data_IF_687968147642
#
_entry.id   IF_687968147642
#
_cell.length_a   1.000
_cell.length_b   1.000
_cell.length_c   1.000
_cell.angle_alpha   90.00
_cell.angle_beta   90.00
_cell.angle_gamma   90.00
#
_symmetry.space_group_name_H-M   'P 1'
#
loop_
_entity.id
_entity.type
_entity.pdbx_description
1 polymer ?
#
# COMPACT_ATOMS: atom_id res chain seq x y z
N UNK A 1 -29.03 -10.66 64.92
CA UNK A 1 -30.71 -10.39 64.32
C UNK A 1 -30.59 -9.50 63.34
N UNK A 2 -31.26 -9.88 62.22
CA UNK A 2 -31.22 -8.50 61.51
C UNK A 2 -32.84 -7.79 61.84
N UNK A 3 -32.59 -6.72 61.34
CA UNK A 3 -33.56 -5.91 59.76
C UNK A 3 -32.64 -5.11 59.42
N UNK A 4 -32.65 -5.06 57.88
CA UNK A 4 -33.33 -4.64 56.92
C UNK A 4 -34.24 -3.04 56.97
N UNK A 5 -34.19 -1.93 56.04
CA UNK A 5 -33.93 -1.89 54.41
C UNK A 5 -34.04 -0.58 53.92
N UNK A 6 -33.42 -0.25 52.60
CA UNK A 6 -33.75 0.41 51.78
C UNK A 6 -33.69 1.91 51.81
N UNK A 7 -33.78 2.96 50.92
CA UNK A 7 -32.42 4.26 50.61
C UNK A 7 -33.19 5.16 50.52
N UNK A 8 -33.07 6.77 50.58
CA UNK A 8 -32.94 7.69 50.54
C UNK A 8 -32.77 8.51 48.98
N UNK A 9 -34.02 8.10 48.01
CA UNK A 9 -34.14 9.02 46.85
C UNK A 9 -33.78 10.42 46.70
N UNK A 10 -32.78 10.52 46.08
CA UNK A 10 -32.29 12.32 45.85
C UNK A 10 -32.79 12.37 44.22
N UNK A 11 -34.06 12.79 43.98
CA UNK A 11 -34.67 13.45 43.07
C UNK A 11 -33.32 14.81 42.53
N UNK A 12 -32.73 14.25 41.44
CA UNK A 12 -31.27 15.24 40.95
C UNK A 12 -32.78 15.18 39.25
N UNK A 13 -33.67 16.52 39.14
CA UNK A 13 -34.05 17.01 38.46
C UNK A 13 -33.08 16.70 36.91
N UNK A 14 -32.91 16.39 36.31
CA UNK A 14 -32.19 16.23 34.60
C UNK A 14 -33.44 17.37 33.48
N UNK A 15 -32.80 18.76 33.71
CA UNK A 15 -33.38 19.52 32.74
C UNK A 15 -33.05 18.81 31.72
N UNK A 16 -34.45 18.98 30.63
CA UNK A 16 -34.04 19.02 29.15
C UNK A 16 -33.94 19.58 28.72
N UNK A 17 -33.16 20.12 27.99
CA UNK A 17 -32.80 21.51 27.03
C UNK A 17 -32.12 21.01 25.89
N UNK A 18 -32.82 20.83 24.74
CA UNK A 18 -32.74 20.94 22.91
C UNK A 18 -31.45 20.29 22.74
N UNK A 19 -31.58 19.41 21.88
CA UNK A 19 -30.83 19.79 20.20
C UNK A 19 -31.49 18.85 19.44
N UNK A 20 -32.28 19.65 18.27
CA UNK A 20 -33.23 19.06 17.00
C UNK A 20 -32.26 18.05 16.34
N UNK A 21 -32.80 16.80 15.85
CA UNK A 21 -32.50 15.46 15.44
C UNK A 21 -31.92 15.94 13.75
N UNK A 22 -30.07 15.48 13.93
CA UNK A 22 -29.52 15.22 13.20
C UNK A 22 -28.94 13.55 13.39
N UNK A 23 -29.92 12.48 13.34
CA UNK A 23 -29.22 11.34 13.84
C UNK A 23 -28.10 11.24 12.43
N UNK A 24 -26.74 11.12 12.73
CA UNK A 24 -26.18 11.18 11.52
C UNK A 24 -25.46 9.34 12.19
N UNK A 25 -26.23 8.74 11.02
CA UNK A 25 -25.91 7.28 11.38
C UNK A 25 -24.62 7.26 10.75
N UNK A 26 -23.76 6.43 11.65
CA UNK A 26 -22.39 6.03 11.56
C UNK A 26 -22.54 5.37 10.21
N UNK A 27 -22.03 6.18 8.84
CA UNK A 27 -21.83 5.10 7.56
C UNK A 27 -20.68 4.43 7.85
N UNK A 28 -20.85 3.16 8.05
CA UNK A 28 -20.07 2.62 8.51
C UNK A 28 -19.71 1.91 6.77
N UNK A 29 -18.97 2.66 6.96
CA UNK A 29 -18.21 2.40 5.15
C UNK A 29 -17.77 0.32 5.22
N UNK A 30 -18.82 -0.02 4.80
CA UNK A 30 -18.66 -1.44 4.52
C UNK A 30 -17.63 -1.86 3.64
N UNK A 31 -16.63 -1.83 4.13
CA UNK A 31 -15.38 -2.30 3.45
C UNK A 31 -15.41 -4.08 3.07
N UNK A 32 -15.85 -4.08 1.67
CA UNK A 32 -16.17 -5.56 1.24
C UNK A 32 -15.30 -6.60 1.43
N UNK A 33 -15.98 -7.84 1.80
CA UNK A 33 -15.38 -8.76 1.91
C UNK A 33 -13.94 -9.12 0.95
N UNK A 34 -13.09 -9.74 1.23
CA UNK A 34 -12.13 -10.01 0.86
C UNK A 34 -12.07 -10.46 -0.59
N UNK A 35 -11.90 -9.96 -1.58
CA UNK A 35 -12.51 -10.87 -3.18
C UNK A 35 -11.71 -12.26 -2.89
N UNK A 36 -12.47 -13.28 -3.60
CA UNK A 36 -11.83 -14.44 -3.78
C UNK A 36 -10.69 -14.15 -5.48
N UNK A 37 -9.29 -13.90 -5.40
CA UNK A 37 -9.01 -14.02 -6.28
C UNK A 37 -8.53 -14.55 -7.17
N UNK A 38 -9.65 -14.95 -8.16
CA UNK A 38 -9.48 -15.87 -9.47
C UNK A 38 -8.08 -15.56 -10.15
N UNK A 39 -7.08 -16.67 -10.13
CA UNK A 39 -5.76 -16.90 -10.54
C UNK A 39 -5.51 -16.45 -12.19
N UNK A 40 -5.82 -15.23 -12.28
CA UNK A 40 -5.35 -15.01 -13.51
C UNK A 40 -3.76 -15.42 -13.36
N UNK A 41 -3.07 -15.31 -14.65
CA UNK A 41 -1.46 -15.47 -14.37
C UNK A 41 -0.73 -14.31 -14.37
N UNK A 42 -0.26 -13.99 -12.69
CA UNK A 42 0.54 -12.61 -12.86
C UNK A 42 1.39 -12.52 -13.08
N UNK A 43 2.01 -10.91 -13.21
CA UNK A 43 3.56 -10.99 -13.62
C UNK A 43 4.57 -11.20 -12.62
N UNK A 44 5.18 -12.42 -12.32
CA UNK A 44 6.35 -12.63 -11.70
C UNK A 44 7.61 -12.17 -11.06
N UNK A 45 8.31 -11.98 -10.32
CA UNK A 45 9.35 -11.25 -10.08
C UNK A 45 9.98 -12.47 -9.37
N UNK A 46 10.76 -13.28 -9.74
CA UNK A 46 11.63 -14.18 -8.74
C UNK A 46 10.92 -15.26 -7.82
N UNK A 47 9.57 -15.27 -9.36
CA UNK A 47 8.72 -16.28 -8.86
C UNK A 47 7.70 -15.88 -7.91
N UNK A 48 7.96 -14.48 -7.44
CA UNK A 48 6.61 -13.61 -6.72
C UNK A 48 5.69 -12.84 -7.25
N UNK A 49 4.36 -13.19 -7.70
CA UNK A 49 3.46 -12.51 -8.06
C UNK A 49 2.43 -12.13 -6.78
N UNK A 50 1.12 -11.26 -7.48
CA UNK A 50 0.28 -10.89 -6.96
C UNK A 50 -0.80 -12.18 -6.50
N UNK A 51 -1.39 -12.11 -5.36
CA UNK A 51 -2.41 -12.62 -4.86
C UNK A 51 -1.49 -13.45 -4.01
N UNK A 52 -0.16 -13.78 -4.56
CA UNK A 52 0.69 -15.06 -3.39
C UNK A 52 0.28 -14.84 -1.80
N UNK A 53 0.38 -15.98 -1.24
CA UNK A 53 0.35 -16.29 0.13
C UNK A 53 1.79 -15.39 0.64
N UNK A 54 1.72 -14.97 2.03
CA UNK A 54 2.89 -13.82 1.85
C UNK A 54 3.74 -15.12 2.79
N UNK A 55 3.29 -16.17 3.24
CA UNK A 55 4.11 -17.28 3.70
C UNK A 55 4.97 -17.68 2.87
N UNK A 56 4.55 -17.70 1.42
CA UNK A 56 4.81 -18.62 0.32
C UNK A 56 6.23 -17.72 -0.45
N UNK A 57 5.59 -16.17 -0.38
CA UNK A 57 6.81 -15.23 -0.75
C UNK A 57 7.86 -14.93 0.17
N UNK A 58 7.92 -15.07 1.70
CA UNK A 58 9.08 -15.04 2.21
C UNK A 58 9.58 -15.89 2.32
N UNK A 59 9.46 -17.55 1.93
CA UNK A 59 9.82 -18.96 1.82
C UNK A 59 10.67 -18.87 0.26
N UNK A 60 10.41 -18.41 -0.62
CA UNK A 60 10.91 -18.22 -1.34
C UNK A 60 11.74 -16.62 -1.93
N UNK A 61 12.13 -15.39 -1.26
CA UNK A 61 12.73 -14.42 -0.93
C UNK A 61 13.87 -14.37 0.22
N UNK A 62 13.42 -15.31 1.02
CA UNK A 62 14.36 -15.17 2.30
C UNK A 62 14.36 -14.55 3.48
N UNK A 63 15.27 -13.45 3.22
CA UNK A 63 14.87 -12.50 4.83
C UNK A 63 15.13 -10.76 4.07
N UNK A 64 14.36 -10.35 4.18
CA UNK A 64 14.55 -8.60 3.82
C UNK A 64 15.80 -7.73 4.52
N UNK A 65 15.95 -6.69 4.16
CA UNK A 65 16.65 -5.98 4.23
C UNK A 65 15.95 -5.05 5.63
N UNK A 66 15.27 -4.68 5.46
CA UNK A 66 13.93 -4.03 6.23
C UNK A 66 12.54 -4.47 6.45
N UNK A 67 11.81 -4.27 7.08
CA UNK A 67 10.69 -4.29 7.57
C UNK A 67 9.82 -3.34 8.11
N UNK A 68 8.48 -2.73 7.44
CA UNK A 68 7.95 -1.35 7.69
C UNK A 68 6.44 -2.23 7.86
N UNK A 69 5.52 -1.17 8.80
CA UNK A 69 4.47 -1.58 8.92
C UNK A 69 3.24 -0.46 8.55
N UNK A 70 2.84 -0.62 7.15
CA UNK A 70 2.42 0.48 6.56
C UNK A 70 0.91 0.64 7.81
N UNK A 71 0.65 1.97 7.25
CA UNK A 71 -0.81 2.64 8.36
C UNK A 71 -1.78 1.86 7.75
N UNK A 72 -3.04 1.75 8.48
CA UNK A 72 -4.43 1.45 8.55
C UNK A 72 -5.25 2.53 7.61
N UNK A 73 -5.33 2.34 6.49
CA UNK A 73 -6.32 2.94 5.63
C UNK A 73 -6.91 2.12 5.40
N UNK A 74 -8.48 2.78 5.31
CA UNK A 74 -9.76 2.18 4.49
C UNK A 74 -9.46 0.62 5.54
N UNK A 75 -9.14 0.13 6.44
CA UNK A 75 -9.58 -0.88 7.20
C UNK A 75 -8.47 -1.93 6.56
N UNK A 76 -7.57 -1.60 6.21
CA UNK A 76 -6.45 -2.53 5.72
C UNK A 76 -5.03 -2.56 6.11
N UNK A 77 -4.66 -3.27 7.19
CA UNK A 77 -2.98 -3.27 7.39
C UNK A 77 -2.03 -3.89 6.21
N UNK A 78 -0.81 -3.05 6.03
CA UNK A 78 0.54 -4.10 4.89
C UNK A 78 1.19 -3.77 5.93
N UNK A 79 1.81 -5.25 5.73
CA UNK A 79 3.75 -5.07 5.34
C UNK A 79 4.46 -4.68 4.68
N UNK A 80 5.41 -4.17 4.39
CA UNK A 80 6.09 -3.69 3.01
C UNK A 80 7.51 -4.45 3.49
N UNK A 81 8.11 -5.48 2.45
CA UNK A 81 9.26 -5.87 2.64
C UNK A 81 10.25 -5.41 1.86
N UNK A 82 11.62 -4.72 2.29
CA UNK A 82 12.64 -4.25 1.58
C UNK A 82 13.24 -5.24 1.52
N UNK A 83 13.91 -5.35 -0.45
CA UNK A 83 15.37 -5.99 -0.83
C UNK A 83 15.85 -4.81 -1.54
N UNK A 84 17.02 -5.44 -2.23
CA UNK A 84 17.94 -4.64 -2.74
C UNK A 84 17.04 -3.77 -3.54
N UNK A 85 16.65 -4.72 -4.40
CA UNK A 85 16.30 -3.79 -5.67
C UNK A 85 14.61 -4.02 -5.87
N UNK A 86 14.33 -4.40 -5.09
CA UNK A 86 12.32 -4.77 -4.78
C UNK A 86 11.97 -4.41 -3.67
N UNK A 87 10.24 -3.79 -3.38
CA UNK A 87 10.02 -4.36 -2.48
C UNK A 87 8.64 -5.14 -2.83
N UNK A 88 7.68 -5.62 -1.50
CA UNK A 88 6.61 -6.26 -1.94
C UNK A 88 5.85 -5.67 -0.62
N UNK A 89 4.59 -5.26 -1.19
CA UNK A 89 3.71 -5.11 -0.24
C UNK A 89 2.40 -6.43 0.60
N UNK A 90 2.32 -6.47 1.88
CA UNK A 90 1.30 -7.78 2.02
C UNK A 90 0.38 -7.37 2.52
N UNK A 91 -0.94 -7.31 1.68
CA UNK A 91 -2.11 -7.43 2.98
C UNK A 91 -2.30 -8.05 4.05
N UNK A 92 -2.10 -7.70 5.09
CA UNK A 92 -2.52 -8.76 6.20
C UNK A 92 -3.85 -8.02 6.62
N UNK A 93 -4.51 -9.58 7.55
CA UNK A 93 -5.65 -9.46 8.28
C UNK A 93 -5.41 -8.97 9.29
N UNK A 94 -6.94 -8.34 10.04
CA UNK A 94 -6.65 -7.34 11.17
C UNK A 94 -6.17 -7.95 12.67
N UNK A 95 -6.29 -8.94 12.18
CA UNK A 95 -5.81 -10.25 14.23
C UNK A 95 -4.62 -10.83 14.10
N UNK A 96 -3.77 -10.39 12.39
CA UNK A 96 -2.11 -10.50 12.66
C UNK A 96 -1.49 -9.34 12.86
N UNK A 97 -2.13 -7.91 13.45
CA UNK A 97 -1.45 -6.68 13.50
C UNK A 97 -1.05 -6.98 14.27
N UNK A 98 -1.23 -7.53 15.63
CA UNK A 98 -0.55 -7.74 16.88
C UNK A 98 0.80 -8.69 16.87
N UNK A 99 1.06 -9.35 15.81
CA UNK A 99 2.35 -10.36 15.92
C UNK A 99 3.77 -9.93 15.39
N UNK A 100 4.45 -10.51 15.41
CA UNK A 100 5.69 -9.57 14.67
C UNK A 100 5.23 -9.32 13.01
N UNK A 101 6.20 -8.38 12.51
CA UNK A 101 5.91 -8.09 11.25
C UNK A 101 5.86 -8.83 10.34
N UNK A 102 7.12 -10.10 10.47
CA UNK A 102 7.27 -11.09 9.32
C UNK A 102 6.39 -12.53 9.49
N UNK A 103 5.83 -12.64 10.91
CA UNK A 103 4.50 -13.25 10.90
C UNK A 103 3.42 -12.68 11.26
N UNK A 104 3.24 -11.58 10.53
CA UNK A 104 2.25 -10.78 10.44
C UNK A 104 1.93 -11.17 9.06
N UNK A 105 2.84 -10.49 7.91
CA UNK A 105 3.28 -10.67 6.77
C UNK A 105 2.68 -12.50 6.37
N UNK A 106 3.46 -13.31 7.04
CA UNK A 106 3.31 -14.87 6.83
C UNK A 106 1.71 -15.20 6.24
N UNK A 107 0.63 -14.30 6.81
CA UNK A 107 -0.77 -14.86 6.88
C UNK A 107 -1.65 -13.71 5.72
N UNK A 108 -0.42 -12.89 5.49
CA UNK A 108 -0.97 -12.04 4.45
C UNK A 108 -1.10 -12.14 2.88
N UNK A 109 -1.30 -11.60 1.95
CA UNK A 109 -1.64 -11.85 0.86
C UNK A 109 -0.70 -10.28 -0.36
N UNK A 110 0.12 -10.83 -1.03
CA UNK A 110 0.95 -9.92 -1.65
C UNK A 110 -0.22 -9.33 -2.42
N UNK A 111 0.19 -7.99 -2.45
CA UNK A 111 -0.81 -6.96 -3.21
C UNK A 111 -0.28 -6.27 -3.88
N UNK A 112 1.22 -6.01 -3.80
CA UNK A 112 2.12 -4.98 -4.29
C UNK A 112 3.37 -5.25 -4.62
N UNK A 113 4.20 -4.97 -5.72
CA UNK A 113 5.71 -5.23 -6.24
C UNK A 113 6.29 -4.12 -6.65
N UNK A 114 6.93 -3.42 -6.32
CA UNK A 114 7.72 -2.37 -6.96
C UNK A 114 9.20 -2.66 -7.13
N UNK A 115 9.75 -2.54 -8.17
CA UNK A 115 10.77 -2.85 -9.15
C UNK A 115 12.04 -1.69 -9.73
N UNK A 116 13.31 -1.92 -9.05
CA UNK A 116 13.89 -0.88 -9.75
C UNK A 116 15.34 -1.63 -10.28
N UNK A 117 15.07 -2.72 -10.27
CA UNK A 117 16.37 -3.65 -10.72
C UNK A 117 16.38 -4.05 -11.68
N UNK A 118 17.87 -2.82 -12.74
CA UNK A 118 18.17 -3.06 -14.45
C UNK A 118 17.61 -3.83 -14.86
N UNK A 119 18.09 -5.30 -14.66
CA UNK A 119 17.66 -5.96 -15.48
C UNK A 119 16.56 -7.24 -15.55
N UNK A 120 15.21 -6.42 -14.91
CA UNK A 120 13.84 -6.21 -14.51
C UNK A 120 13.50 -5.79 -16.08
N UNK A 121 12.63 -6.13 -16.41
CA UNK A 121 11.75 -6.36 -18.14
C UNK A 121 10.28 -6.79 -17.31
N UNK A 122 9.57 -5.77 -17.87
CA UNK A 122 8.00 -6.40 -18.21
C UNK A 122 7.67 -7.81 -19.10
N UNK A 123 6.76 -8.69 -19.37
CA UNK A 123 6.29 -9.62 -20.37
C UNK A 123 6.62 -9.20 -21.59
N UNK A 124 5.85 -7.72 -21.40
CA UNK A 124 5.88 -7.03 -23.04
C UNK A 124 7.08 -6.30 -23.52
N UNK A 125 8.20 -6.49 -22.94
CA UNK A 125 9.28 -5.99 -23.22
C UNK A 125 9.71 -4.38 -22.51
N UNK A 126 9.19 -4.09 -21.68
CA UNK A 126 9.72 -2.74 -21.25
C UNK A 126 10.44 -3.05 -20.19
N UNK A 127 11.88 -2.14 -20.20
CA UNK A 127 13.05 -2.59 -19.04
C UNK A 127 13.09 -0.69 -18.42
N UNK A 128 13.78 -1.54 -17.21
CA UNK A 128 14.29 -0.17 -16.40
C UNK A 128 14.86 0.52 -17.44
N UNK A 129 15.02 2.01 -17.61
CA UNK A 129 15.99 2.65 -18.53
C UNK A 129 14.98 2.87 -20.22
N UNK A 130 14.02 1.92 -20.22
CA UNK A 130 12.99 2.49 -21.43
C UNK A 130 12.14 4.15 -21.49
N UNK A 131 12.68 4.43 -22.81
CA UNK A 131 11.85 6.05 -22.79
C UNK A 131 10.34 5.77 -22.87
N UNK A 132 9.86 6.78 -22.64
CA UNK A 132 8.62 7.31 -22.76
C UNK A 132 7.59 6.47 -24.23
N UNK A 133 8.35 7.32 -24.78
CA UNK A 133 7.73 7.12 -26.04
C UNK A 133 7.68 5.49 -26.74
N UNK A 134 8.49 4.58 -26.45
CA UNK A 134 8.63 3.51 -26.60
C UNK A 134 7.68 2.39 -25.23
N UNK A 135 7.31 3.28 -24.36
CA UNK A 135 6.20 2.30 -23.56
C UNK A 135 4.71 3.05 -24.11
N UNK A 136 4.57 3.85 -24.84
CA UNK A 136 3.62 4.25 -25.15
C UNK A 136 3.73 3.52 -26.31
N UNK A 137 4.47 3.34 -27.26
CA UNK A 137 4.03 2.67 -28.41
C UNK A 137 4.13 0.95 -28.31
N UNK A 138 4.40 0.42 -27.27
CA UNK A 138 4.10 -0.85 -26.57
C UNK A 138 2.81 -1.07 -25.82
N UNK A 139 2.53 -0.05 -24.84
CA UNK A 139 1.15 -0.17 -24.42
C UNK A 139 -0.25 0.51 -24.60
N UNK A 140 0.48 1.30 -25.41
CA UNK A 140 -0.67 2.62 -26.17
C UNK A 140 -0.87 3.45 -25.14
N UNK A 141 -1.97 4.33 -25.42
CA UNK A 141 -1.73 6.05 -24.26
C UNK A 141 -2.45 4.68 -23.13
N UNK A 142 -1.49 5.65 -22.19
CA UNK A 142 -1.94 5.59 -20.56
C UNK A 142 -3.56 6.54 -20.16
N UNK A 143 -3.93 5.55 -19.13
CA UNK A 143 -5.44 6.54 -18.69
C UNK A 143 -5.62 7.30 -18.10
N UNK A 144 -5.96 8.60 -19.22
CA UNK A 144 -6.20 10.00 -18.81
C UNK A 144 -6.27 10.66 -17.16
N UNK A 145 -7.54 9.78 -16.52
CA UNK A 145 -7.83 10.28 -15.51
C UNK A 145 -6.31 10.31 -14.30
N UNK A 146 -5.87 9.68 -14.53
CA UNK A 146 -4.16 9.63 -13.61
C UNK A 146 -3.11 10.06 -14.16
N UNK A 147 -2.72 10.56 -15.28
CA UNK A 147 -1.57 11.57 -15.76
C UNK A 147 -1.68 12.75 -15.13
N UNK A 148 -1.78 12.94 -13.80
CA UNK A 148 -2.05 14.25 -13.01
C UNK A 148 -0.60 14.49 -12.11
N UNK A 149 0.48 13.37 -12.38
CA UNK A 149 1.88 13.67 -12.39
C UNK A 149 2.86 13.09 -13.25
N UNK A 150 3.15 13.73 -13.73
CA UNK A 150 3.92 13.56 -15.57
C UNK A 150 4.91 12.79 -15.37
N UNK A 151 5.78 12.53 -14.08
CA UNK A 151 6.23 11.65 -13.94
C UNK A 151 5.87 9.91 -13.67
N UNK A 152 3.87 9.82 -13.97
CA UNK A 152 4.00 8.32 -14.10
C UNK A 152 2.48 8.05 -14.78
N UNK A 153 2.46 6.87 -15.15
CA UNK A 153 1.81 6.03 -16.14
C UNK A 153 1.17 5.31 -15.79
N UNK A 154 -0.09 4.98 -15.82
CA UNK A 154 -1.29 3.86 -15.19
C UNK A 154 -1.61 3.36 -16.47
N UNK A 155 -1.39 2.06 -16.57
CA UNK A 155 -1.85 1.15 -17.03
C UNK A 155 -2.77 -0.21 -16.56
N UNK A 156 -4.27 0.31 -16.73
CA UNK A 156 -5.21 -0.93 -16.28
C UNK A 156 -4.53 -2.56 -17.02
N UNK A 157 -5.11 -3.69 -16.13
CA UNK A 157 -4.84 -4.99 -16.64
C UNK A 157 -5.97 -5.60 -15.86
N UNK A 158 -6.29 -7.26 -16.61
CA UNK A 158 -7.23 -7.73 -15.78
C UNK A 158 -6.48 -8.13 -14.88
N UNK A 159 -7.39 -7.69 -13.46
CA UNK A 159 -6.78 -7.77 -11.92
C UNK A 159 -5.61 -7.16 -11.26
N UNK A 160 -4.95 -6.59 -12.15
CA UNK A 160 -4.32 -5.52 -11.64
C UNK A 160 -3.72 -4.20 -12.34
N UNK A 161 -2.91 -3.25 -12.01
CA UNK A 161 -2.50 -2.38 -12.46
C UNK A 161 -1.20 -1.95 -13.27
N UNK A 162 -0.85 -1.80 -14.18
CA UNK A 162 0.89 -1.75 -14.08
C UNK A 162 1.10 -0.16 -14.23
N UNK A 163 2.04 0.08 -13.37
CA UNK A 163 2.30 1.55 -13.36
C UNK A 163 4.10 1.54 -13.38
N UNK A 164 4.27 2.57 -14.17
CA UNK A 164 5.77 2.96 -14.19
C UNK A 164 5.67 4.67 -14.04
N UNK A 165 7.27 4.27 -13.39
CA UNK A 165 7.72 5.74 -12.67
C UNK A 165 8.43 6.18 -13.22
N UNK A 166 8.56 7.13 -13.97
CA UNK A 166 9.70 8.02 -14.83
C UNK A 166 10.69 8.93 -14.17
N UNK A 167 12.17 8.89 -14.21
CA UNK A 167 13.07 9.88 -14.20
C UNK A 167 13.74 9.79 -15.29
N UNK A 168 14.02 11.71 -15.68
CA UNK A 168 14.28 12.00 -17.05
C UNK A 168 13.81 11.60 -18.21
N UNK A 169 12.57 11.23 -18.12
CA UNK A 169 11.63 10.60 -19.51
C UNK A 169 12.21 9.02 -19.49
N UNK A 170 12.99 8.40 -18.71
CA UNK A 170 12.90 6.87 -18.65
C UNK A 170 12.73 6.44 -17.50
N UNK A 171 12.24 5.16 -18.04
CA UNK A 171 11.70 3.96 -16.70
C UNK A 171 12.73 3.87 -15.68
N UNK A 172 12.46 4.65 -14.22
CA UNK A 172 13.02 4.04 -13.13
C UNK A 172 12.60 3.01 -12.18
N UNK A 173 11.05 2.66 -12.31
CA UNK A 173 10.71 2.26 -11.67
C UNK A 173 9.03 1.38 -12.13
N UNK A 174 9.33 0.07 -12.06
CA UNK A 174 8.09 -0.60 -12.70
C UNK A 174 7.17 -0.84 -11.02
N UNK A 175 5.76 -0.74 -11.25
CA UNK A 175 5.29 -1.39 -10.23
C UNK A 175 4.14 -2.30 -10.74
N UNK A 176 3.43 -3.52 -10.16
CA UNK A 176 2.35 -4.31 -10.14
C UNK A 176 1.37 -3.80 -8.65
N UNK A 177 0.07 -3.49 -9.27
CA UNK A 177 -0.46 -3.24 -7.75
C UNK A 177 -1.99 -3.91 -7.69
N UNK A 178 -2.27 -5.01 -7.22
CA UNK A 178 -3.47 -5.40 -7.01
C UNK A 178 -4.46 -4.38 -7.27
N UNK A 179 -5.87 -4.81 -8.16
CA UNK A 179 -7.06 -4.04 -8.48
C UNK A 179 -8.33 -3.81 -7.15
N UNK A 180 -7.74 -5.24 -5.88
CA UNK A 180 -8.59 -4.97 -5.37
C UNK A 180 -8.43 -4.28 -3.89
N UNK A 181 -7.16 -3.87 -4.16
CA UNK A 181 -6.75 -3.25 -3.41
C UNK A 181 -6.40 -1.29 -3.25
N UNK A 182 -7.30 -1.28 -4.04
CA UNK A 182 -7.39 0.48 -4.72
C UNK A 182 -8.96 0.65 -4.76
N UNK A 183 -9.65 0.08 -3.32
CA UNK A 183 -11.20 0.89 -2.71
C UNK A 183 -11.23 2.37 -2.91
N UNK A 184 -9.91 2.90 -2.79
CA UNK A 184 -10.60 4.46 -2.09
C UNK A 184 -9.40 5.40 -3.12
N UNK A 185 -8.39 4.73 -4.38
CA UNK A 185 -7.86 6.22 -4.82
C UNK A 185 -8.95 6.82 -5.76
N UNK A 186 -9.70 6.75 -6.27
CA UNK A 186 -10.49 6.68 -7.13
C UNK A 186 -11.43 8.04 -6.67
N UNK A 187 -11.75 8.85 -5.36
CA UNK A 187 -12.39 9.42 -4.75
C UNK A 187 -11.93 10.66 -4.00
N UNK A 188 -10.47 10.48 -3.93
CA UNK A 188 -9.63 11.47 -2.92
C UNK A 188 -8.15 11.55 -2.96
N UNK A 189 -8.02 11.02 -4.00
CA UNK A 189 -5.97 11.31 -4.81
C UNK A 189 -6.03 12.88 -5.67
N UNK A 190 -6.25 13.79 -4.14
CA UNK A 190 -5.55 15.31 -3.81
C UNK A 190 -3.86 14.83 -3.88
N UNK A 191 -3.49 15.67 -4.68
CA UNK A 191 -1.66 15.23 -4.75
C UNK A 191 -0.73 15.51 -3.02
N UNK A 192 -0.87 14.10 -2.81
CA UNK A 192 -0.40 13.63 -1.57
C UNK A 192 1.09 13.17 -1.85
N UNK A 193 2.11 13.94 -1.83
CA UNK A 193 3.78 13.41 -1.88
C UNK A 193 4.16 12.75 -2.70
N UNK A 194 5.30 13.12 -3.49
CA UNK A 194 5.79 11.36 -3.97
C UNK A 194 6.96 10.91 -2.66
N UNK A 195 6.87 9.82 -2.34
CA UNK A 195 7.91 9.18 -1.61
C UNK A 195 8.96 9.62 -2.54
N UNK A 196 9.88 10.59 -2.10
CA UNK A 196 10.68 10.96 -2.17
C UNK A 196 11.65 10.90 -1.49
N UNK A 197 12.71 9.95 -1.83
CA UNK A 197 14.24 9.41 -1.49
C UNK A 197 14.52 9.78 -0.07
N UNK A 198 14.35 8.81 0.49
CA UNK A 198 15.36 8.59 1.58
C UNK A 198 17.04 8.44 1.22
N UNK A 199 17.45 9.28 0.36
CA UNK A 199 18.97 9.70 0.37
C UNK A 199 19.49 10.57 0.79
N UNK A 200 19.53 10.73 1.89
CA UNK A 200 20.37 11.52 2.85
C UNK A 200 22.02 11.60 2.27
N UNK A 201 22.34 13.23 1.89
CA UNK A 201 23.54 12.70 1.32
C UNK A 201 24.55 12.46 2.17
N UNK A 202 25.85 11.96 1.66
CA UNK A 202 26.75 11.43 2.81
C UNK A 202 27.64 13.18 3.44
N UNK A 203 27.62 12.61 4.47
CA UNK A 203 28.18 13.92 5.18
C UNK A 203 29.14 14.35 4.78
N UNK A 204 29.54 15.20 4.58
CA UNK A 204 31.26 15.22 4.30
C UNK A 204 32.18 16.38 5.75
N UNK A 205 32.19 14.87 6.48
CA UNK A 205 33.33 15.64 7.33
C UNK A 205 34.35 16.52 6.60
N UNK A 206 34.09 18.03 6.89
CA UNK A 206 35.49 19.23 6.45
C UNK A 206 35.91 19.10 8.08
N UNK A 207 37.20 18.94 8.30
CA UNK A 207 37.71 19.06 9.30
C UNK A 207 39.21 20.13 8.99
N UNK A 208 38.77 21.63 8.95
CA UNK A 208 39.43 22.19 8.65
C UNK A 208 40.12 22.38 10.01
N UNK A 209 41.37 22.40 10.46
CA UNK A 209 42.64 23.01 10.86
C UNK A 209 43.66 23.37 10.39
N UNK A 210 43.67 24.44 10.35
CA UNK A 210 44.57 25.27 10.04
C UNK A 210 44.68 25.78 11.42
N UNK A 211 46.29 25.42 12.40
CA UNK A 211 47.13 26.38 13.01
C UNK A 211 47.85 25.02 13.32
#
# INVERSE_FOLDING_TARGET
MHPQLIPSVSKGLCVALFASGILFAPSALACGETPSVQATAYPTIDQIHLGMSGAEALQRLGTPESVERGGNRCGFSFVILFYPQFLVAIQVPREAIGLDAIDSAAQGVVIDLLISRPDFSTEEGVSIGAGRSEVIDIYGNPQEAQQTQGDVLFFPRSGYWLILHFRDDRVAEIRYLLNSSIPVLNRSLRPFLPIALLLLPPSTHTNSNLD
#
